data_IF_744482001040
#
_entry.id   IF_744482001040
#
_cell.length_a   1.000
_cell.length_b   1.000
_cell.length_c   1.000
_cell.angle_alpha   90.00
_cell.angle_beta   90.00
_cell.angle_gamma   90.00
#
_symmetry.space_group_name_H-M   'P 1'
#
loop_
_entity.id
_entity.type
_entity.pdbx_description
1 polymer ?
#
# COMPACT_ATOMS: atom_id res chain seq x y z
N UNK A 1 12.63 19.38 -10.81
CA UNK A 1 11.59 18.46 -10.90
C UNK A 1 11.44 17.81 -9.22
N UNK A 2 10.44 17.49 -9.01
CA UNK A 2 9.74 17.13 -7.75
C UNK A 2 9.48 15.62 -7.74
N UNK A 3 10.04 14.88 -7.22
CA UNK A 3 10.15 13.58 -7.27
C UNK A 3 8.95 12.95 -6.33
N UNK A 4 7.96 13.16 -7.21
CA UNK A 4 6.69 12.75 -6.58
C UNK A 4 6.05 11.13 -6.61
N UNK A 5 7.54 10.61 -7.44
CA UNK A 5 7.09 9.20 -7.27
C UNK A 5 7.14 8.22 -5.94
N UNK A 6 8.06 8.64 -4.86
CA UNK A 6 8.63 8.24 -3.81
C UNK A 6 7.18 8.23 -2.34
N UNK A 7 6.19 8.95 -2.71
CA UNK A 7 5.32 9.52 -1.93
C UNK A 7 4.34 8.64 -2.19
N UNK A 8 3.76 8.22 -2.89
CA UNK A 8 2.38 7.70 -3.65
C UNK A 8 2.89 5.96 -3.67
N UNK A 9 4.26 4.98 -3.48
CA UNK A 9 4.73 4.09 -2.79
C UNK A 9 4.18 3.80 -1.67
N UNK A 10 5.16 5.18 -0.48
CA UNK A 10 4.99 5.04 1.11
C UNK A 10 3.11 4.95 1.55
N UNK A 11 2.41 5.96 0.00
CA UNK A 11 0.95 6.20 0.83
C UNK A 11 0.26 4.22 0.39
N UNK A 12 0.26 3.85 -0.73
CA UNK A 12 -0.52 2.40 -0.95
C UNK A 12 0.16 1.51 -0.42
N UNK A 13 1.24 1.44 0.81
CA UNK A 13 1.96 0.51 2.05
C UNK A 13 1.07 0.83 3.10
N UNK A 14 1.03 2.02 3.63
CA UNK A 14 0.12 2.24 4.58
C UNK A 14 -1.28 2.38 4.16
N UNK A 15 -1.85 2.33 3.08
CA UNK A 15 -3.23 1.92 2.82
C UNK A 15 -3.50 0.46 2.98
N UNK A 16 -2.94 -0.39 2.41
CA UNK A 16 -2.38 -1.71 2.79
C UNK A 16 -2.71 -2.31 3.55
N UNK A 17 -1.57 -1.45 4.49
CA UNK A 17 -1.51 -1.79 5.90
C UNK A 17 -2.78 -1.69 6.80
N UNK A 18 -3.46 -0.67 6.66
CA UNK A 18 -4.48 0.10 7.12
C UNK A 18 -5.68 -1.03 6.62
N UNK A 19 -6.15 -1.64 6.06
CA UNK A 19 -6.68 -2.47 5.42
C UNK A 19 -7.48 -4.06 5.51
N UNK A 20 -5.49 -4.36 5.86
CA UNK A 20 -5.31 -5.22 6.71
C UNK A 20 -5.68 -5.63 8.05
N UNK A 21 -5.04 -4.60 8.32
CA UNK A 21 -5.53 -4.71 10.09
C UNK A 21 -6.88 -4.32 9.92
N UNK A 22 -7.93 -3.65 9.51
CA UNK A 22 -9.05 -3.47 9.57
C UNK A 22 -10.11 -4.87 9.09
N UNK A 23 -9.69 -5.94 8.50
CA UNK A 23 -10.36 -6.78 8.12
C UNK A 23 -11.68 -6.44 7.75
N UNK A 24 -12.06 -6.10 7.20
CA UNK A 24 -13.27 -6.03 6.83
C UNK A 24 -14.31 -5.28 7.99
N UNK A 25 -14.12 -5.31 9.42
CA UNK A 25 -14.52 -4.78 10.61
C UNK A 25 -14.08 -5.93 11.85
N UNK A 26 -13.40 -6.86 11.42
CA UNK A 26 -13.44 -8.41 12.06
C UNK A 26 -11.95 -7.96 13.03
N UNK A 27 -11.22 -6.86 12.70
CA UNK A 27 -9.48 -6.57 12.76
C UNK A 27 -9.19 -5.67 13.86
N UNK A 28 -8.64 -4.57 13.70
CA UNK A 28 -8.43 -3.61 14.72
C UNK A 28 -9.28 -2.26 14.42
N UNK A 29 -10.07 -1.82 15.70
CA UNK A 29 -10.61 -0.48 15.65
C UNK A 29 -9.82 0.65 14.93
N UNK A 30 -10.27 1.09 14.26
CA UNK A 30 -9.87 2.52 13.44
C UNK A 30 -9.11 3.50 15.04
N UNK A 31 -9.41 3.29 16.14
CA UNK A 31 -8.09 3.95 16.85
C UNK A 31 -7.34 2.91 17.27
N UNK A 32 -7.85 1.58 17.59
CA UNK A 32 -6.45 0.70 17.54
C UNK A 32 -5.37 1.14 16.03
N UNK A 33 -5.66 1.37 15.39
CA UNK A 33 -4.79 1.27 14.11
C UNK A 33 -4.23 2.52 14.35
N UNK A 34 -5.00 3.61 14.64
CA UNK A 34 -4.20 5.01 14.38
C UNK A 34 -3.17 5.00 15.74
N UNK A 35 -3.49 4.66 16.89
CA UNK A 35 -2.25 4.25 17.33
C UNK A 35 -1.07 3.36 17.24
N UNK A 36 -1.67 2.04 16.47
CA UNK A 36 -0.55 1.13 16.30
C UNK A 36 0.47 1.57 15.01
N UNK A 37 0.11 2.66 13.97
CA UNK A 37 0.63 3.11 12.85
C UNK A 37 1.08 4.64 13.06
N UNK A 38 0.80 5.22 14.91
CA UNK A 38 0.60 6.80 15.04
C UNK A 38 0.53 7.32 14.05
N UNK A 39 -0.84 7.52 12.74
CA UNK A 39 -1.32 8.33 12.20
C UNK A 39 -2.94 9.18 12.73
N UNK A 40 -3.22 9.88 12.33
CA UNK A 40 -4.40 10.41 12.42
C UNK A 40 -6.20 9.32 12.11
N UNK A 41 -6.80 9.74 13.48
CA UNK A 41 -7.75 8.52 13.05
C UNK A 41 -8.88 9.29 11.58
N UNK A 42 -8.30 10.27 11.22
CA UNK A 42 -8.99 11.26 10.22
C UNK A 42 -7.96 10.39 8.91
N UNK A 43 -6.92 9.96 8.71
CA UNK A 43 -6.30 9.19 7.46
C UNK A 43 -6.70 7.68 7.74
N UNK A 44 -6.48 7.14 9.11
CA UNK A 44 -7.38 6.16 8.76
C UNK A 44 -8.82 6.00 7.38
N UNK A 45 -9.41 6.64 8.35
CA UNK A 45 -11.05 6.67 7.42
C UNK A 45 -10.89 7.10 6.46
N UNK A 46 -9.99 8.13 5.88
CA UNK A 46 -10.20 7.90 4.44
C UNK A 46 -9.71 7.19 3.82
N UNK A 47 -8.49 6.48 4.21
CA UNK A 47 -8.00 5.23 3.43
C UNK A 47 -9.27 3.92 3.29
N UNK A 48 -10.15 3.96 4.31
CA UNK A 48 -10.93 2.46 4.43
C UNK A 48 -11.70 3.12 3.76
N UNK A 49 -12.31 4.30 3.02
CA UNK A 49 -13.35 4.60 2.39
C UNK A 49 -12.54 4.60 0.96
N UNK A 50 -11.17 4.64 1.00
CA UNK A 50 -10.65 4.65 -0.76
C UNK A 50 -10.85 3.07 -1.10
N UNK A 51 -11.34 3.48 -2.48
CA UNK A 51 -11.19 2.29 -3.08
C UNK A 51 -9.62 2.11 -3.75
N UNK A 52 -9.10 0.62 -3.72
CA UNK A 52 -8.45 0.30 -4.35
C UNK A 52 -7.96 0.63 -5.57
N UNK A 53 -8.73 0.83 -6.53
CA UNK A 53 -8.54 1.37 -8.31
C UNK A 53 -7.96 2.71 -8.17
N UNK A 54 -8.14 3.63 -7.49
CA UNK A 54 -7.38 4.63 -7.43
C UNK A 54 -5.98 4.59 -7.25
N UNK A 55 -5.49 3.79 -6.60
CA UNK A 55 -4.08 3.66 -6.49
C UNK A 55 -3.42 2.90 -6.94
N UNK A 56 -3.74 1.33 -7.57
CA UNK A 56 -3.63 0.81 -8.60
C UNK A 56 -2.92 1.06 -9.92
N UNK A 57 -3.45 2.34 -10.07
CA UNK A 57 -2.97 2.47 -11.92
C UNK A 57 -1.47 3.42 -11.73
N UNK A 58 -1.17 3.38 -10.11
CA UNK A 58 0.46 3.68 -9.94
C UNK A 58 1.11 2.72 -10.33
N UNK A 59 0.92 1.52 -10.13
CA UNK A 59 1.82 0.33 -9.98
C UNK A 59 1.69 -0.47 -11.60
N UNK A 60 1.17 -0.19 -12.54
CA UNK A 60 1.42 -0.65 -13.83
C UNK A 60 2.31 0.40 -14.57
N UNK A 61 3.07 0.86 -13.76
CA UNK A 61 4.37 2.00 -14.28
C UNK A 61 5.04 0.77 -14.31
N UNK A 62 5.36 -0.31 -14.91
CA UNK A 62 6.10 -1.57 -14.89
C UNK A 62 7.04 -1.60 -15.50
N UNK A 63 8.38 -0.30 -15.50
CA UNK A 63 9.12 0.20 -15.76
C UNK A 63 10.33 -0.33 -14.90
N UNK A 64 10.00 -0.36 -13.72
CA UNK A 64 10.82 -1.22 -12.68
C UNK A 64 10.93 -2.77 -13.17
N UNK A 65 12.03 -3.10 -13.62
CA UNK A 65 12.38 -4.05 -14.17
C UNK A 65 13.31 -4.92 -12.49
N UNK A 66 12.61 -5.65 -12.50
CA UNK A 66 12.77 -6.26 -11.01
C UNK A 66 13.80 -6.99 -10.99
N UNK A 67 14.88 -6.20 -10.14
CA UNK A 67 16.02 -7.30 -9.93
C UNK A 67 16.18 -8.96 -10.53
N UNK A 68 15.06 -9.42 -9.62
CA UNK A 68 15.08 -10.87 -9.45
C UNK A 68 14.54 -11.40 -11.08
N UNK A 69 13.88 -10.58 -12.41
CA UNK A 69 13.72 -11.35 -12.92
C UNK A 69 14.57 -11.71 -14.30
N UNK A 70 16.34 -11.35 -13.81
CA UNK A 70 17.32 -11.35 -14.30
C UNK A 70 17.86 -12.91 -14.31
N UNK A 71 16.71 -13.61 -12.99
CA UNK A 71 17.62 -15.21 -12.64
C UNK A 71 16.79 -15.70 -12.58
N UNK A 72 15.06 -15.39 -13.60
CA UNK A 72 13.78 -16.38 -13.54
C UNK A 72 14.34 -17.49 -14.39
N UNK A 73 15.13 -17.67 -15.30
CA UNK A 73 15.90 -19.00 -16.28
C UNK A 73 16.43 -20.11 -15.53
N UNK A 74 16.88 -19.49 -14.19
CA UNK A 74 17.49 -20.91 -13.55
C UNK A 74 16.57 -21.33 -11.99
N UNK A 75 15.29 -20.97 -12.53
CA UNK A 75 13.94 -21.50 -11.44
C UNK A 75 13.48 -22.87 -12.56
N UNK A 76 13.54 -22.89 -14.00
CA UNK A 76 12.74 -23.55 -14.54
C UNK A 76 14.00 -25.04 -14.75
N UNK A 77 13.86 -26.32 -13.83
CA UNK A 77 14.15 -27.42 -14.12
C UNK A 77 12.90 -28.44 -14.42
#
# INVERSE_FOLDING_TARGET
MKDNGSASVKEWVVIHKIKGLYDRGKGLSIRAISRELSISRNTVRKYLQLEEKQISAYKDDGSRHKHLDAHRDFLIH
#
